data_IF_457737381532
#
_entry.id   IF_457737381532
#
_cell.length_a   1.000
_cell.length_b   1.000
_cell.length_c   1.000
_cell.angle_alpha   90.00
_cell.angle_beta   90.00
_cell.angle_gamma   90.00
#
_symmetry.space_group_name_H-M   'P 1'
#
loop_
_entity.id
_entity.type
_entity.pdbx_description
1 polymer ?
#
# COMPACT_ATOMS: atom_id res chain seq x y z
N UNK A 1 1.42 13.76 -26.63
CA UNK A 1 1.38 15.35 -26.12
C UNK A 1 0.58 16.37 -26.90
N UNK A 2 0.06 16.13 -28.31
CA UNK A 2 -0.94 17.14 -28.71
C UNK A 2 -2.22 17.05 -28.12
N UNK A 3 -2.85 16.00 -28.09
CA UNK A 3 -4.26 15.65 -27.58
C UNK A 3 -4.64 15.76 -26.27
N UNK A 4 -3.22 16.14 -25.67
CA UNK A 4 -3.05 16.34 -24.05
C UNK A 4 -2.79 17.59 -23.98
N UNK A 5 -1.96 18.26 -24.18
CA UNK A 5 -2.05 20.10 -24.34
C UNK A 5 -3.41 20.76 -24.55
N UNK A 6 -4.13 19.88 -25.87
CA UNK A 6 -5.63 20.70 -25.84
C UNK A 6 -6.38 20.49 -24.79
N UNK A 7 -6.59 18.85 -24.32
CA UNK A 7 -7.20 18.61 -22.59
C UNK A 7 -6.67 19.72 -22.06
N UNK A 8 -5.72 19.49 -21.64
CA UNK A 8 -5.23 20.81 -20.66
C UNK A 8 -5.99 22.18 -20.96
N UNK A 9 -5.51 22.53 -21.91
CA UNK A 9 -6.13 23.88 -22.18
C UNK A 9 -7.97 24.02 -22.12
N UNK A 10 -8.32 22.97 -22.25
CA UNK A 10 -9.82 22.80 -21.90
C UNK A 10 -10.02 22.02 -20.33
N UNK A 11 -9.33 21.99 -20.09
CA UNK A 11 -9.67 21.69 -18.51
C UNK A 11 -9.35 23.02 -17.55
N UNK A 12 -8.36 23.72 -18.06
CA UNK A 12 -7.94 25.00 -17.10
C UNK A 12 -9.16 26.24 -17.67
N UNK A 13 -9.91 25.99 -18.61
CA UNK A 13 -11.13 26.61 -18.49
C UNK A 13 -12.62 26.10 -17.75
N UNK A 14 -12.68 24.90 -17.88
CA UNK A 14 -13.49 24.21 -17.60
C UNK A 14 -13.61 24.02 -15.48
N UNK A 15 -12.53 24.36 -15.32
CA UNK A 15 -12.14 24.01 -13.65
C UNK A 15 -12.67 25.15 -12.58
N UNK A 16 -13.88 25.86 -13.42
CA UNK A 16 -15.31 26.62 -12.56
C UNK A 16 -16.63 25.71 -13.30
N UNK A 17 -16.52 24.77 -13.64
CA UNK A 17 -17.57 24.07 -13.85
C UNK A 17 -17.59 22.86 -12.62
N UNK A 18 -18.73 22.87 -11.82
CA UNK A 18 -19.42 21.66 -10.92
C UNK A 18 -19.98 20.41 -11.79
N UNK A 19 -18.98 19.88 -12.18
CA UNK A 19 -20.50 18.59 -12.58
C UNK A 19 -19.31 17.51 -12.59
N UNK A 20 -19.59 16.17 -12.54
CA UNK A 20 -18.70 15.19 -12.39
C UNK A 20 -18.37 14.68 -13.80
N UNK A 21 -18.44 15.22 -15.18
CA UNK A 21 -17.65 14.55 -16.06
C UNK A 21 -15.96 15.31 -15.95
N UNK A 22 -16.37 16.73 -15.10
CA UNK A 22 -14.92 17.22 -15.18
C UNK A 22 -13.92 16.77 -13.95
N UNK A 23 -14.75 16.12 -13.05
CA UNK A 23 -13.95 16.02 -12.11
C UNK A 23 -13.77 14.48 -11.92
N UNK A 24 -13.96 13.27 -13.14
CA UNK A 24 -13.33 12.30 -13.71
C UNK A 24 -12.56 13.00 -14.91
N UNK A 25 -12.70 13.67 -15.47
CA UNK A 25 -11.84 14.16 -16.79
C UNK A 25 -10.40 14.43 -15.66
N UNK A 26 -10.19 15.50 -14.62
CA UNK A 26 -9.50 15.53 -13.96
C UNK A 26 -8.68 14.47 -12.89
N UNK A 27 -9.41 13.88 -12.68
CA UNK A 27 -8.62 12.00 -11.84
C UNK A 27 -8.12 11.46 -13.03
N UNK A 28 -8.45 11.56 -14.10
CA UNK A 28 -7.50 10.96 -15.19
C UNK A 28 -6.82 11.60 -15.91
N UNK A 29 -6.35 12.58 -15.68
CA UNK A 29 -5.24 13.91 -16.18
C UNK A 29 -4.39 14.04 -15.19
N UNK A 30 -4.84 13.81 -13.38
CA UNK A 30 -3.48 12.88 -12.73
C UNK A 30 -3.31 12.22 -12.71
N UNK A 31 -3.86 10.81 -12.72
CA UNK A 31 -3.27 9.61 -13.12
C UNK A 31 -2.26 9.31 -14.35
N UNK A 32 -2.45 10.20 -15.07
CA UNK A 32 -1.60 10.48 -16.30
C UNK A 32 -0.08 11.19 -15.75
N UNK A 33 -0.24 12.34 -15.05
CA UNK A 33 0.90 13.02 -14.69
C UNK A 33 1.61 12.51 -13.68
N UNK A 34 0.99 11.72 -12.70
CA UNK A 34 1.56 10.56 -12.05
C UNK A 34 2.52 9.48 -12.54
N UNK A 35 1.45 8.78 -13.77
CA UNK A 35 2.40 8.06 -14.89
C UNK A 35 3.72 8.89 -15.42
N UNK A 36 3.38 9.78 -15.66
CA UNK A 36 4.81 10.49 -15.73
C UNK A 36 5.90 11.47 -15.15
N UNK A 37 5.38 10.57 -13.80
CA UNK A 37 6.21 11.72 -12.75
C UNK A 37 5.99 13.19 -12.11
N UNK A 38 5.12 13.34 -12.45
CA UNK A 38 4.80 14.80 -12.64
C UNK A 38 4.10 15.27 -11.19
N UNK A 39 4.32 15.04 -9.94
CA UNK A 39 3.45 14.99 -8.50
C UNK A 39 3.11 15.77 -8.70
N UNK A 40 3.49 17.24 -8.86
CA UNK A 40 2.37 18.35 -8.23
C UNK A 40 1.97 18.66 -9.29
N UNK A 41 1.72 18.33 -10.67
CA UNK A 41 0.63 18.33 -11.64
C UNK A 41 -0.52 17.79 -11.36
N UNK A 42 0.52 16.56 -11.10
CA UNK A 42 -0.67 15.24 -10.31
C UNK A 42 -1.64 16.09 -9.58
N UNK A 43 -1.11 16.56 -8.28
CA UNK A 43 -1.86 16.92 -7.74
C UNK A 43 -2.41 18.23 -7.23
N UNK A 44 -2.34 18.93 -8.32
CA UNK A 44 -3.26 20.07 -8.52
C UNK A 44 -4.47 19.51 -9.66
N UNK A 45 -4.76 18.35 -10.13
CA UNK A 45 -6.16 17.85 -10.74
C UNK A 45 -6.38 17.31 -9.85
N UNK A 46 -6.28 16.49 -9.25
CA UNK A 46 -6.42 15.55 -8.31
C UNK A 46 -7.26 16.31 -6.77
N UNK A 47 -6.57 17.51 -6.45
CA UNK A 47 -7.08 18.17 -5.50
C UNK A 47 -8.10 19.41 -6.05
N UNK A 48 -8.37 19.28 -7.04
CA UNK A 48 -9.48 19.77 -7.80
C UNK A 48 -10.90 19.24 -8.23
N UNK A 49 -10.11 18.06 -8.50
CA UNK A 49 -11.52 16.79 -8.69
C UNK A 49 -11.92 16.58 -7.14
N UNK A 50 -11.13 16.21 -6.23
CA UNK A 50 -11.68 15.96 -4.92
C UNK A 50 -12.65 17.20 -4.47
N UNK A 51 -12.30 18.12 -4.65
CA UNK A 51 -13.29 19.23 -4.23
C UNK A 51 -14.86 19.32 -4.97
N UNK A 52 -14.73 19.10 -6.66
CA UNK A 52 -15.82 18.79 -7.06
C UNK A 52 -16.41 17.28 -6.59
N UNK A 53 -15.82 16.46 -6.48
CA UNK A 53 -16.59 15.53 -5.86
C UNK A 53 -17.24 15.68 -4.05
N UNK A 54 -16.23 16.26 -3.53
CA UNK A 54 -16.60 16.64 -2.00
C UNK A 54 -18.28 17.83 -2.31
N UNK A 55 -18.37 18.94 -3.12
CA UNK A 55 -19.41 19.92 -3.31
C UNK A 55 -20.29 18.73 -4.25
N UNK A 56 -19.97 18.12 -4.90
CA UNK A 56 -21.29 17.51 -5.28
C UNK A 56 -22.00 16.11 -4.07
N UNK A 57 -21.27 16.15 -2.61
CA UNK A 57 -22.12 15.49 -1.96
C UNK A 57 -21.33 13.82 -1.99
N UNK A 58 -20.53 13.42 -2.69
CA UNK A 58 -19.77 12.17 -2.94
C UNK A 58 -19.21 11.86 -1.74
N UNK A 59 -19.03 12.29 -0.71
CA UNK A 59 -18.37 11.98 0.53
C UNK A 59 -19.25 12.91 1.53
N UNK A 60 -20.31 13.10 1.71
CA UNK A 60 -21.35 13.62 2.89
C UNK A 60 -21.77 13.33 3.84
N UNK A 61 -21.80 11.84 3.76
CA UNK A 61 -22.47 10.98 5.21
C UNK A 61 -21.12 11.07 6.05
N UNK A 62 -20.40 12.00 6.56
CA UNK A 62 -19.28 12.18 7.86
C UNK A 62 -20.39 13.62 8.63
N UNK A 63 -20.72 14.42 7.92
CA UNK A 63 -21.54 15.52 9.12
C UNK A 63 -22.69 15.23 9.59
N UNK A 64 -22.62 15.05 10.53
CA UNK A 64 -23.87 14.88 11.99
C UNK A 64 -24.63 16.28 11.58
N UNK A 65 -24.49 17.32 10.85
CA UNK A 65 -25.05 18.15 10.27
C UNK A 65 -26.34 17.60 9.60
N UNK A 66 -27.37 17.29 9.98
CA UNK A 66 -28.85 16.90 9.57
C UNK A 66 -29.57 17.97 9.07
N UNK A 67 -28.75 18.69 8.13
CA UNK A 67 -29.56 20.16 7.79
C UNK A 67 -29.38 20.10 5.57
N UNK A 68 -28.66 19.18 5.26
CA UNK A 68 -28.12 19.03 3.75
C UNK A 68 -29.43 18.03 3.40
N UNK A 69 -30.92 18.75 3.16
CA UNK A 69 -31.89 17.93 2.90
C UNK A 69 -31.39 17.51 1.27
N UNK A 70 -31.03 16.06 1.25
CA UNK A 70 -30.88 15.72 -0.40
C UNK A 70 -32.36 15.75 -0.68
N UNK A 71 -32.20 15.99 -2.05
CA UNK A 71 -33.42 15.84 -3.17
C UNK A 71 -33.43 14.10 -3.04
N UNK A 72 -34.70 13.49 -3.05
CA UNK A 72 -34.80 11.83 -3.19
C UNK A 72 -34.62 11.42 -4.25
N UNK A 73 -34.55 12.44 -6.03
CA UNK A 73 -34.77 12.46 -6.85
C UNK A 73 -33.21 12.26 -7.73
N UNK A 74 -32.17 12.42 -6.70
CA UNK A 74 -30.62 12.40 -7.38
C UNK A 74 -29.97 10.62 -6.98
N UNK A 75 -30.58 9.94 -8.03
CA UNK A 75 -29.66 8.65 -8.12
C UNK A 75 -28.22 9.47 -8.49
N UNK A 76 -27.25 9.21 -7.86
CA UNK A 76 -25.69 8.99 -8.13
C UNK A 76 -25.68 8.29 -9.09
N UNK A 77 -24.88 8.07 -10.53
CA UNK A 77 -24.47 7.38 -10.91
C UNK A 77 -23.47 6.38 -10.87
N UNK A 78 -23.57 4.71 -10.72
CA UNK A 78 -21.97 4.19 -10.20
C UNK A 78 -20.37 4.25 -11.28
N UNK A 79 -21.29 5.19 -12.38
CA UNK A 79 -19.92 5.61 -12.51
C UNK A 79 -19.02 6.93 -12.13
N UNK A 80 -19.96 7.92 -11.74
CA UNK A 80 -19.58 8.62 -10.96
C UNK A 80 -18.76 8.53 -9.20
N UNK A 81 -19.82 7.62 -8.57
CA UNK A 81 -19.24 6.95 -7.45
C UNK A 81 -17.53 6.14 -7.79
N UNK A 82 -17.34 5.20 -8.92
CA UNK A 82 -15.95 4.97 -9.64
C UNK A 82 -15.09 6.25 -9.86
N UNK A 83 -15.72 7.10 -10.20
CA UNK A 83 -14.64 8.16 -10.26
C UNK A 83 -13.96 9.08 -9.47
N UNK A 84 -14.89 8.80 -8.13
CA UNK A 84 -14.56 9.58 -6.98
C UNK A 84 -13.75 9.10 -6.21
N UNK A 85 -14.23 7.17 -6.64
CA UNK A 85 -13.09 5.67 -5.45
C UNK A 85 -11.67 6.63 -6.29
N UNK A 86 -11.33 6.52 -7.63
CA UNK A 86 -9.72 6.50 -7.96
C UNK A 86 -9.36 7.98 -7.72
N UNK A 87 -10.17 8.75 -7.96
CA UNK A 87 -9.75 10.14 -7.34
C UNK A 87 -8.96 10.26 -5.88
N UNK A 88 -9.78 9.54 -4.52
CA UNK A 88 -9.38 9.49 -3.66
C UNK A 88 -8.19 8.74 -3.13
N UNK A 89 -8.11 7.14 -3.95
CA UNK A 89 -6.93 6.45 -4.00
C UNK A 89 -6.10 7.03 -4.74
N UNK A 90 -5.76 7.66 -5.68
CA UNK A 90 -4.92 8.28 -6.24
C UNK A 90 -4.12 9.84 -5.47
N UNK A 91 -5.71 10.63 -4.77
CA UNK A 91 -5.10 11.87 -4.07
C UNK A 91 -4.36 11.54 -2.73
N UNK A 92 -4.48 9.81 -1.87
CA UNK A 92 -4.22 9.53 -0.55
C UNK A 92 -2.57 9.45 -1.05
N UNK A 93 -2.58 8.38 -1.90
CA UNK A 93 -0.93 7.81 -2.55
C UNK A 93 0.21 9.20 -2.91
N UNK A 94 -0.43 10.09 -3.82
CA UNK A 94 0.46 11.40 -3.98
C UNK A 94 0.36 11.67 -2.83
N UNK A 95 -0.27 11.72 -1.49
CA UNK A 95 -0.09 13.21 -0.80
C UNK A 95 1.25 12.09 0.29
N UNK A 96 1.04 11.04 0.12
CA UNK A 96 2.28 10.57 0.94
C UNK A 96 3.79 10.56 0.11
N UNK A 97 3.31 10.26 -1.02
CA UNK A 97 4.62 10.63 -1.97
C UNK A 97 5.40 12.12 -1.84
N UNK A 98 3.92 12.65 -1.61
CA UNK A 98 4.65 14.71 -1.83
C UNK A 98 5.18 14.63 -0.05
N UNK A 99 4.68 13.97 0.54
CA UNK A 99 4.99 14.44 2.50
C UNK A 99 6.54 13.65 2.56
N UNK A 100 6.58 12.93 1.52
CA UNK A 100 8.08 11.82 1.34
C UNK A 100 8.99 13.23 1.09
N UNK A 101 8.74 13.56 -0.36
CA UNK A 101 9.52 14.59 -0.51
C UNK A 101 9.79 16.28 -0.51
N UNK A 102 8.83 16.95 -0.33
CA UNK A 102 8.87 18.55 0.65
C UNK A 102 7.87 17.90 2.02
N UNK A 103 8.09 18.94 2.80
CA UNK A 103 7.61 19.48 4.34
C UNK A 103 6.41 19.98 4.27
N UNK A 104 6.02 20.84 3.72
CA UNK A 104 5.10 21.77 3.45
C UNK A 104 3.49 21.76 2.54
N UNK A 105 2.99 20.48 2.55
CA UNK A 105 1.81 20.63 2.24
C UNK A 105 0.67 19.68 2.83
N UNK A 106 -0.44 20.60 3.00
CA UNK A 106 -1.54 20.54 3.72
C UNK A 106 -1.87 18.98 3.20
N UNK A 107 -1.93 17.80 4.27
CA UNK A 107 -3.14 16.78 4.53
C UNK A 107 -4.17 16.69 3.66
N UNK A 108 -4.99 16.35 2.66
CA UNK A 108 -6.27 15.97 2.85
C UNK A 108 -6.93 15.15 3.79
N UNK A 109 -7.59 14.82 4.76
CA UNK A 109 -8.42 14.35 5.70
C UNK A 109 -8.94 13.33 5.07
N UNK A 110 -8.72 11.93 5.99
CA UNK A 110 -9.87 10.48 5.82
C UNK A 110 -10.96 10.74 6.09
N UNK A 111 -11.84 10.49 5.10
CA UNK A 111 -13.02 9.93 5.52
C UNK A 111 -13.88 8.41 5.57
N UNK A 112 -14.34 8.06 6.41
CA UNK A 112 -14.93 7.12 6.63
C UNK A 112 -16.11 6.50 6.02
N UNK A 113 -16.65 5.38 4.46
CA UNK A 113 -18.01 5.42 4.01
C UNK A 113 -18.50 3.63 4.63
N UNK A 114 -19.51 3.96 4.40
CA UNK A 114 -20.36 2.76 4.84
C UNK A 114 -20.79 2.29 3.74
N UNK A 115 -20.99 0.53 3.87
CA UNK A 115 -21.26 -0.28 2.83
C UNK A 115 -22.84 0.37 1.99
N UNK A 116 -22.35 -0.47 0.72
CA UNK A 116 -23.59 -0.26 -0.11
C UNK A 116 -23.98 -1.79 -0.38
N UNK A 117 -25.21 -2.20 -0.45
CA UNK A 117 -25.29 -4.21 -0.99
C UNK A 117 -25.38 -3.88 -2.35
N UNK A 118 -24.18 -4.28 -3.60
CA UNK A 118 -24.83 -4.58 -4.31
C UNK A 118 -24.03 -6.01 -4.79
N UNK A 119 -24.93 -7.15 -5.47
CA UNK A 119 -24.51 -8.19 -5.18
C UNK A 119 -23.82 -8.94 -6.68
N UNK A 120 -22.93 -8.01 -7.77
CA UNK A 120 -22.42 -8.54 -8.75
C UNK A 120 -20.44 -8.38 -8.57
N UNK A 121 -19.96 -8.90 -8.62
CA UNK A 121 -18.83 -8.94 -8.92
C UNK A 121 -18.34 -7.71 -9.92
N UNK A 122 -18.01 -6.57 -9.40
CA UNK A 122 -17.78 -4.94 -9.56
C UNK A 122 -16.75 -4.84 -9.50
N UNK A 123 -15.76 -3.60 -10.08
CA UNK A 123 -14.78 -3.03 -9.01
C UNK A 123 -15.04 -2.21 -8.17
N UNK A 124 -16.87 -2.37 -7.67
CA UNK A 124 -17.30 -1.57 -6.94
C UNK A 124 -16.90 -2.79 -5.37
N UNK A 125 -16.97 -3.87 -5.81
CA UNK A 125 -16.84 -4.85 -4.60
C UNK A 125 -15.78 -4.85 -3.74
N UNK A 126 -15.00 -4.90 -5.04
CA UNK A 126 -13.67 -4.84 -4.41
C UNK A 126 -12.96 -3.55 -3.82
N UNK A 127 -13.83 -2.19 -4.26
CA UNK A 127 -13.78 -0.85 -3.02
C UNK A 127 -14.03 -1.49 -2.02
N UNK A 128 -15.24 -1.71 -1.93
CA UNK A 128 -15.84 -1.64 -0.59
C UNK A 128 -15.13 -3.14 0.68
N UNK A 129 -14.37 -3.81 -0.29
CA UNK A 129 -13.57 -4.55 0.44
C UNK A 129 -12.17 -4.08 0.86
N UNK A 130 -11.81 -3.21 0.00
CA UNK A 130 -10.53 -2.66 0.33
C UNK A 130 -10.78 -1.46 1.63
N UNK A 131 -11.99 -0.93 1.45
CA UNK A 131 -12.35 -0.03 2.70
C UNK A 131 -12.94 -0.90 3.61
N UNK A 132 -12.99 -1.82 3.98
CA UNK A 132 -13.34 -3.00 5.02
C UNK A 132 -12.00 -2.63 5.93
N UNK A 133 -10.64 -3.26 4.71
CA UNK A 133 -9.25 -3.64 4.48
C UNK A 133 -8.97 -2.74 5.93
N UNK A 134 -9.22 -1.00 5.01
CA UNK A 134 -8.49 0.64 5.54
C UNK A 134 -9.20 0.45 6.93
N UNK A 135 -10.23 0.29 7.48
CA UNK A 135 -11.47 0.18 8.45
C UNK A 135 -10.52 -0.57 10.27
N UNK A 136 -10.02 -1.76 9.09
CA UNK A 136 -9.31 -2.88 9.95
C UNK A 136 -8.11 -2.18 10.24
N UNK A 137 -7.27 -1.90 9.53
CA UNK A 137 -5.83 -0.95 9.83
C UNK A 137 -5.79 0.09 10.33
N UNK A 138 -6.77 1.58 10.34
CA UNK A 138 -6.90 2.52 11.08
C UNK A 138 -7.55 2.06 12.76
N UNK A 139 -8.22 0.92 12.74
CA UNK A 139 -8.55 0.44 13.89
C UNK A 139 -7.77 0.23 14.82
N UNK A 140 -7.12 -0.92 14.37
CA UNK A 140 -5.91 -1.88 14.79
C UNK A 140 -4.48 -0.76 14.77
N UNK A 141 -4.21 0.76 13.96
CA UNK A 141 -3.48 1.08 14.31
C UNK A 141 -3.44 2.28 15.45
N UNK A 142 -4.81 2.80 15.90
CA UNK A 142 -5.12 3.41 16.86
C UNK A 142 -4.77 2.57 18.13
N UNK A 143 -4.66 1.55 18.30
CA UNK A 143 -4.24 0.46 19.78
C UNK A 143 -3.09 0.02 20.05
N UNK A 144 -2.28 1.18 18.91
CA UNK A 144 -0.39 1.00 18.97
C UNK A 144 -0.03 1.83 20.48
N UNK A 145 0.44 1.39 21.31
CA UNK A 145 0.98 1.63 22.41
C UNK A 145 1.89 2.65 22.45
N UNK A 146 1.54 3.86 22.52
CA UNK A 146 2.32 5.16 22.83
C UNK A 146 3.22 5.49 23.89
N UNK A 147 3.30 4.26 24.40
CA UNK A 147 4.87 4.04 25.27
C UNK A 147 5.72 2.97 24.75
N UNK A 148 5.89 2.81 24.01
CA UNK A 148 7.14 2.34 22.92
C UNK A 148 8.61 2.86 22.85
N UNK A 149 8.22 4.12 23.20
CA UNK A 149 8.71 5.06 22.97
C UNK A 149 10.70 4.59 23.63
N UNK A 150 11.27 4.03 23.02
CA UNK A 150 12.60 4.05 23.37
C UNK A 150 12.99 3.03 24.79
N UNK A 151 13.09 1.93 25.02
CA UNK A 151 13.39 1.25 26.59
C UNK A 151 15.31 1.50 26.08
N UNK A 152 15.61 1.56 27.19
CA UNK A 152 17.24 1.35 26.73
C UNK A 152 17.62 -0.02 26.96
N UNK A 153 16.64 -1.03 27.58
CA UNK A 153 16.52 -2.27 27.09
C UNK A 153 14.88 -2.93 27.32
N UNK A 154 14.77 -3.60 26.71
CA UNK A 154 13.46 -4.45 27.00
C UNK A 154 14.21 -5.87 27.79
N UNK A 155 13.56 -6.32 28.35
CA UNK A 155 13.49 -7.55 29.23
C UNK A 155 12.19 -8.67 28.64
N UNK A 156 12.28 -10.01 28.60
CA UNK A 156 11.69 -10.96 27.93
C UNK A 156 10.19 -11.05 28.29
N UNK A 157 10.16 -10.08 29.76
CA UNK A 157 8.14 -9.97 29.48
C UNK A 157 7.97 -8.71 28.79
N UNK A 158 8.50 -8.10 28.57
CA UNK A 158 8.49 -6.67 27.89
C UNK A 158 8.20 -7.40 26.52
N UNK A 159 9.18 -8.00 26.26
CA UNK A 159 9.09 -8.82 24.41
C UNK A 159 8.05 -9.38 24.38
N UNK A 160 7.67 -10.37 25.38
CA UNK A 160 6.60 -11.03 25.23
C UNK A 160 5.30 -10.35 25.56
N UNK A 161 5.03 -9.40 25.80
CA UNK A 161 3.38 -8.77 25.42
C UNK A 161 3.76 -7.85 24.42
N UNK A 162 5.10 -7.61 23.73
CA UNK A 162 5.02 -6.75 22.39
C UNK A 162 4.31 -8.01 21.39
N UNK A 163 4.84 -9.09 21.53
CA UNK A 163 5.11 -9.81 20.85
C UNK A 163 3.59 -10.74 20.72
N UNK A 164 2.68 -10.89 21.85
CA UNK A 164 1.29 -11.10 21.74
C UNK A 164 0.51 -10.01 21.58
N UNK A 165 0.67 -8.50 21.93
CA UNK A 165 0.04 -7.64 21.16
C UNK A 165 0.58 -7.60 19.52
N UNK A 166 1.65 -7.78 18.61
CA UNK A 166 1.59 -7.98 17.33
C UNK A 166 1.04 -8.95 16.80
N UNK A 167 1.09 -10.21 17.32
CA UNK A 167 0.20 -11.31 17.15
C UNK A 167 -1.31 -11.20 16.92
N UNK A 168 -1.72 -10.08 18.13
CA UNK A 168 -3.35 -9.76 18.08
C UNK A 168 -3.52 -9.17 17.00
N UNK A 169 -2.48 -8.18 16.58
CA UNK A 169 -3.14 -7.11 15.87
C UNK A 169 -2.76 -7.65 14.31
N UNK A 170 -1.80 -8.90 14.35
CA UNK A 170 -1.86 -10.17 12.45
C UNK A 170 -3.18 -11.41 12.58
N UNK A 171 -3.97 -11.35 14.02
CA UNK A 171 -5.60 -11.91 13.82
C UNK A 171 -6.19 -11.19 13.14
N UNK A 172 -6.57 -9.65 13.74
CA UNK A 172 -7.40 -9.35 13.06
C UNK A 172 -7.76 -9.22 11.62
N UNK A 173 -6.61 -8.96 11.12
CA UNK A 173 -6.26 -9.43 9.48
C UNK A 173 -6.56 -10.44 8.91
N UNK A 174 -6.06 -11.81 9.33
CA UNK A 174 -6.14 -12.88 9.29
C UNK A 174 -7.92 -13.35 9.80
N UNK A 175 -8.76 -12.34 10.48
CA UNK A 175 -9.62 -12.54 10.76
C UNK A 175 -10.64 -11.96 9.60
N UNK A 176 -10.30 -10.70 9.13
CA UNK A 176 -10.93 -10.08 7.98
C UNK A 176 -10.94 -11.34 6.89
N UNK A 177 -9.19 -11.82 6.38
CA UNK A 177 -9.28 -12.60 5.23
C UNK A 177 -10.20 -13.66 5.33
N UNK A 178 -10.42 -14.79 6.48
CA UNK A 178 -11.38 -15.66 6.90
C UNK A 178 -12.33 -15.77 6.74
N UNK A 179 -13.14 -14.50 7.41
CA UNK A 179 -14.17 -14.71 7.84
C UNK A 179 -15.22 -13.26 7.42
N UNK A 180 -14.43 -12.20 6.95
CA UNK A 180 -15.22 -10.79 6.66
C UNK A 180 -15.19 -10.74 4.52
N UNK A 181 -14.24 -11.24 4.08
CA UNK A 181 -13.87 -11.32 2.98
C UNK A 181 -14.73 -12.57 2.13
N UNK A 182 -15.46 -12.09 0.96
CA UNK A 182 -16.15 -13.28 0.40
C UNK A 182 -15.49 -15.04 0.07
N UNK A 183 -16.08 -15.91 0.30
CA UNK A 183 -15.43 -16.67 -0.17
C UNK A 183 -14.62 -17.16 -1.33
N UNK A 184 -14.95 -16.80 -2.56
CA UNK A 184 -14.58 -17.19 -3.71
C UNK A 184 -13.55 -15.86 -4.02
N UNK A 185 -13.36 -14.71 -2.84
CA UNK A 185 -12.08 -13.85 -3.20
C UNK A 185 -10.73 -14.26 -2.26
N UNK A 186 -11.35 -15.60 -1.55
CA UNK A 186 -9.86 -15.63 -0.24
C UNK A 186 -8.87 -16.56 -0.84
N UNK A 187 -7.88 -16.83 -0.48
CA UNK A 187 -6.53 -16.54 -0.69
C UNK A 187 -5.76 -17.42 0.57
N UNK A 188 -4.93 -18.54 0.05
CA UNK A 188 -4.06 -19.22 0.71
C UNK A 188 -2.26 -18.31 0.75
N UNK A 189 -1.71 -18.13 1.44
CA UNK A 189 -0.16 -17.19 1.23
C UNK A 189 0.65 -18.02 0.73
N UNK A 190 0.65 -19.14 0.88
CA UNK A 190 1.38 -20.18 -0.48
C UNK A 190 0.68 -20.28 -1.87
N UNK A 191 -0.26 -19.86 -2.04
CA UNK A 191 -0.91 -19.63 -3.54
C UNK A 191 -0.11 -18.70 -4.64
N UNK A 192 0.20 -19.03 -5.82
CA UNK A 192 0.95 -18.29 -6.69
C UNK A 192 -0.35 -16.92 -7.05
N UNK A 193 0.81 -15.63 -7.17
CA UNK A 193 0.60 -14.46 -7.25
C UNK A 193 -0.70 -14.53 -8.55
N UNK A 194 -1.93 -13.49 -8.33
CA UNK A 194 -3.01 -13.54 -9.08
C UNK A 194 -2.43 -13.47 -10.41
N UNK A 195 -3.77 -13.46 -11.35
CA UNK A 195 -3.30 -12.97 -12.82
C UNK A 195 -4.57 -11.88 -13.17
N UNK A 196 -5.66 -11.70 -12.17
CA UNK A 196 -6.54 -10.90 -12.32
C UNK A 196 -5.74 -9.66 -11.55
N UNK A 197 -5.77 -8.19 -11.80
CA UNK A 197 -5.39 -7.25 -11.47
C UNK A 197 -6.41 -6.55 -10.19
N UNK A 198 -7.26 -6.46 -10.25
CA UNK A 198 -8.54 -6.62 -9.00
C UNK A 198 -7.54 -7.25 -7.81
N UNK A 199 -7.73 -8.51 -7.95
CA UNK A 199 -7.58 -9.65 -7.18
C UNK A 199 -5.42 -9.62 -6.23
N UNK A 200 -5.09 -9.04 -7.60
CA UNK A 200 -3.45 -8.86 -7.06
C UNK A 200 -3.12 -7.60 -6.25
N UNK A 201 -4.30 -6.42 -6.90
CA UNK A 201 -4.01 -5.11 -5.79
C UNK A 201 -4.81 -5.44 -4.77
N UNK A 202 -5.66 -6.38 -4.60
CA UNK A 202 -6.23 -6.49 -2.76
C UNK A 202 -5.21 -7.30 -2.40
N UNK A 203 -4.46 -8.23 -2.70
CA UNK A 203 -3.97 -9.03 -2.21
C UNK A 203 -2.59 -7.92 -1.52
N UNK A 204 -1.84 -7.16 -2.63
CA UNK A 204 -0.82 -6.30 -2.74
C UNK A 204 -1.13 -5.87 -1.15
N UNK A 205 -2.53 -4.73 -1.47
CA UNK A 205 -2.99 -3.97 -0.34
C UNK A 205 -3.37 -4.71 0.93
N UNK A 206 -3.24 -5.65 1.64
CA UNK A 206 -3.60 -7.21 2.49
C UNK A 206 -2.05 -6.74 3.13
N UNK A 207 -1.17 -7.44 2.26
CA UNK A 207 0.21 -7.36 2.80
C UNK A 207 0.73 -6.16 3.09
N UNK A 208 0.52 -4.91 2.15
CA UNK A 208 1.26 -3.30 2.44
C UNK A 208 0.71 -3.13 3.89
N UNK A 209 -0.48 -3.71 4.72
CA UNK A 209 -1.26 -2.99 5.76
C UNK A 209 -0.89 -3.93 6.92
N UNK A 210 -0.12 -5.31 6.51
CA UNK A 210 0.25 -6.13 7.44
C UNK A 210 2.38 -5.24 7.69
N UNK A 211 2.12 -5.13 6.37
CA UNK A 211 4.07 -4.51 6.82
C UNK A 211 4.08 -3.28 7.44
N UNK A 212 3.47 -2.28 6.98
CA UNK A 212 2.84 -0.88 7.71
C UNK A 212 2.58 -1.54 9.17
N UNK A 213 1.73 -2.35 9.71
CA UNK A 213 1.67 -2.24 10.86
C UNK A 213 2.31 -3.31 12.10
N UNK A 214 3.63 -4.09 10.77
CA UNK A 214 3.97 -4.45 11.47
C UNK A 214 6.19 -3.18 11.86
N UNK A 215 5.96 -2.33 10.82
CA UNK A 215 7.29 -1.88 10.50
C UNK A 215 7.78 -1.51 12.28
N UNK A 216 6.78 -0.30 13.19
CA UNK A 216 7.20 -0.83 14.32
C UNK A 216 8.22 -0.98 15.15
N UNK A 217 7.06 -2.43 15.21
CA UNK A 217 8.38 -3.83 15.80
C UNK A 217 9.70 -3.89 14.86
N UNK A 218 9.92 -3.55 13.86
CA UNK A 218 11.31 -3.74 13.45
C UNK A 218 12.28 -2.68 13.82
N UNK A 219 11.63 -1.37 14.17
CA UNK A 219 12.42 -0.37 14.86
C UNK A 219 12.88 -1.05 16.19
N UNK A 220 12.56 -1.82 16.75
CA UNK A 220 12.26 -2.16 18.44
C UNK A 220 13.62 -3.32 18.24
N UNK A 221 13.92 -4.28 16.73
CA UNK A 221 15.30 -4.74 16.77
C UNK A 221 16.59 -3.61 16.82
N UNK A 222 16.61 -2.80 16.27
CA UNK A 222 17.91 -1.85 16.90
C UNK A 222 18.10 -1.76 18.46
N UNK A 223 17.32 -2.11 19.20
CA UNK A 223 17.27 -1.68 20.57
C UNK A 223 17.13 -2.49 21.55
N UNK A 224 17.28 -3.86 21.00
CA UNK A 224 17.08 -5.67 21.23
C UNK A 224 18.00 -6.56 21.83
N UNK A 225 19.43 -5.42 22.61
CA UNK A 225 20.87 -6.01 22.40
C UNK A 225 20.98 -7.58 22.97
N UNK A 226 19.23 -8.34 23.58
CA UNK A 226 19.04 -9.75 24.36
C UNK A 226 19.25 -10.49 23.07
N UNK A 227 18.70 -9.86 21.69
CA UNK A 227 18.90 -10.84 20.27
C UNK A 227 20.04 -11.31 19.93
N UNK A 228 21.21 -10.32 20.50
CA UNK A 228 22.18 -10.41 19.81
C UNK A 228 23.58 -11.96 20.33
N UNK A 229 23.94 -12.61 19.90
CA UNK A 229 24.62 -13.94 20.13
C UNK A 229 24.32 -15.07 20.30
N UNK A 230 24.94 -16.76 20.58
CA UNK A 230 24.97 -17.58 20.25
C UNK A 230 24.50 -18.50 20.86
N UNK A 231 23.44 -17.76 22.12
CA UNK A 231 23.14 -18.42 23.31
C UNK A 231 21.70 -19.05 22.67
N UNK A 232 21.39 -19.96 23.65
CA UNK A 232 19.79 -20.36 23.37
C UNK A 232 18.61 -19.27 23.74
N UNK A 233 17.96 -18.73 22.60
CA UNK A 233 16.70 -18.07 23.17
C UNK A 233 15.57 -18.66 23.64
N UNK A 234 15.36 -17.36 24.43
CA UNK A 234 13.74 -17.58 25.31
C UNK A 234 12.90 -17.50 24.40
N UNK A 235 12.12 -18.14 25.18
CA UNK A 235 10.69 -18.23 24.41
C UNK A 235 10.03 -16.71 23.88
N UNK A 236 10.09 -15.72 25.07
CA UNK A 236 9.78 -14.57 24.42
C UNK A 236 10.77 -13.65 22.69
N UNK A 237 12.20 -14.11 23.53
CA UNK A 237 13.24 -13.46 21.73
C UNK A 237 12.56 -14.44 20.46
N UNK A 238 12.32 -15.71 20.49
CA UNK A 238 11.85 -16.70 19.98
C UNK A 238 10.23 -16.38 19.06
N UNK A 239 9.47 -16.01 20.15
CA UNK A 239 8.42 -15.38 20.19
C UNK A 239 8.66 -14.11 19.01
N UNK A 240 9.31 -13.31 19.22
CA UNK A 240 9.58 -11.74 18.71
C UNK A 240 10.26 -12.33 17.35
N UNK A 241 11.16 -12.94 17.14
CA UNK A 241 11.82 -13.32 15.78
C UNK A 241 10.53 -14.03 14.85
N UNK A 242 9.71 -14.85 15.34
CA UNK A 242 8.10 -15.00 14.62
C UNK A 242 7.47 -13.99 13.88
N UNK A 243 7.69 -12.52 14.78
CA UNK A 243 7.08 -10.95 14.50
C UNK A 243 7.42 -10.72 13.27
N UNK A 244 8.62 -10.68 13.64
CA UNK A 244 10.12 -10.42 12.18
C UNK A 244 9.89 -10.87 11.05
N UNK A 245 9.71 -12.73 11.39
CA UNK A 245 9.41 -13.40 9.92
C UNK A 245 7.98 -13.36 9.67
N UNK A 246 7.09 -13.09 9.92
CA UNK A 246 5.97 -12.65 9.50
C UNK A 246 5.47 -11.53 8.46
N UNK A 247 6.57 -10.52 9.40
CA UNK A 247 6.69 -9.10 8.31
C UNK A 247 7.32 -9.43 7.22
N UNK A 248 8.70 -10.37 7.04
CA UNK A 248 9.40 -10.66 5.68
C UNK A 248 8.38 -11.44 4.86
N UNK A 249 7.71 -12.33 5.08
CA UNK A 249 6.67 -12.81 4.41
C UNK A 249 5.52 -11.79 3.64
N UNK A 250 5.36 -11.18 4.63
CA UNK A 250 3.94 -10.39 3.82
C UNK A 250 4.71 -9.38 3.06
N UNK A 251 6.25 -8.39 3.69
CA UNK A 251 7.03 -7.63 2.36
C UNK A 251 7.22 -8.56 0.90
N UNK A 252 7.12 -10.02 1.20
CA UNK A 252 7.60 -10.73 -0.03
C UNK A 252 6.56 -10.95 -0.83
N UNK A 253 5.62 -11.30 -0.24
CA UNK A 253 4.07 -11.45 -0.86
C UNK A 253 3.40 -10.09 -1.55
N UNK A 254 4.11 -9.19 -0.71
CA UNK A 254 3.97 -7.53 -1.36
C UNK A 254 4.13 -7.67 -2.68
N UNK A 255 5.30 -7.82 -2.87
CA UNK A 255 6.66 -7.44 -3.87
C UNK A 255 5.98 -8.58 -4.87
N UNK A 256 6.01 -9.49 -4.84
CA UNK A 256 5.15 -10.04 -5.15
C UNK A 256 3.94 -10.13 -6.18
N UNK A 257 3.08 -9.62 -5.35
CA UNK A 257 1.41 -9.47 -5.91
C UNK A 257 1.13 -9.33 -7.54
N UNK A 258 2.00 -8.88 -8.01
CA UNK A 258 1.85 -7.79 -9.40
C UNK A 258 2.58 -8.63 -10.29
N UNK A 259 3.23 -9.24 -10.02
CA UNK A 259 4.19 -9.95 -10.85
C UNK A 259 3.72 -10.86 -11.98
N UNK A 260 2.39 -11.13 -12.27
CA UNK A 260 1.77 -12.16 -13.34
C UNK A 260 0.71 -11.59 -13.75
N UNK A 261 -0.04 -10.54 -13.46
CA UNK A 261 -1.08 -9.66 -14.07
C UNK A 261 -1.08 -9.79 -15.66
N UNK A 262 -2.18 -10.63 -15.88
CA UNK A 262 -2.44 -10.79 -17.67
C UNK A 262 -1.73 -12.17 -17.97
N UNK A 263 -1.09 -12.80 -17.82
CA UNK A 263 -0.89 -13.88 -17.55
C UNK A 263 -2.06 -15.46 -17.00
N UNK A 264 -1.40 -16.61 -17.83
CA UNK A 264 -2.67 -17.38 -17.60
C UNK A 264 -2.31 -18.06 -16.41
N UNK A 265 -3.73 -18.33 -16.09
CA UNK A 265 -4.25 -18.60 -14.88
C UNK A 265 -2.50 -20.08 -14.10
N UNK A 266 -2.60 -20.70 -14.66
CA UNK A 266 -1.57 -22.17 -14.42
C UNK A 266 -0.18 -22.22 -15.43
N UNK A 267 0.15 -20.59 -15.75
CA UNK A 267 1.34 -20.60 -16.48
C UNK A 267 2.87 -20.87 -14.97
N UNK A 268 3.49 -21.03 -15.22
CA UNK A 268 5.21 -21.65 -14.69
C UNK A 268 5.48 -20.49 -13.99
N UNK A 269 5.60 -20.02 -12.88
CA UNK A 269 6.41 -18.66 -12.50
C UNK A 269 7.41 -18.75 -11.50
N UNK A 270 8.59 -18.54 -12.24
CA UNK A 270 9.80 -18.16 -11.19
C UNK A 270 9.97 -17.19 -10.24
N UNK A 271 10.15 -17.55 -8.96
CA UNK A 271 9.95 -16.64 -7.68
C UNK A 271 10.29 -15.56 -8.24
N UNK A 272 10.09 -14.38 -7.58
CA UNK A 272 9.98 -13.03 -7.69
C UNK A 272 10.63 -12.20 -9.42
N UNK A 273 10.41 -13.50 -10.30
CA UNK A 273 10.17 -13.00 -12.10
C UNK A 273 9.09 -11.95 -12.33
N UNK A 274 9.29 -11.12 -13.10
CA UNK A 274 7.82 -10.39 -13.41
C UNK A 274 7.75 -10.71 -14.62
N UNK A 275 6.48 -11.20 -15.07
CA UNK A 275 5.74 -11.87 -16.24
C UNK A 275 4.79 -11.03 -16.33
N UNK A 276 4.10 -10.46 -15.83
CA UNK A 276 3.03 -9.38 -16.22
C UNK A 276 3.50 -8.80 -17.11
N UNK A 277 2.14 -8.78 -18.54
CA UNK A 277 2.11 -7.77 -19.37
C UNK A 277 1.54 -6.46 -19.37
N UNK A 278 1.08 -6.15 -18.38
CA UNK A 278 0.29 -5.08 -18.05
C UNK A 278 1.27 -3.72 -17.27
N UNK A 279 1.42 -2.81 -17.43
CA UNK A 279 2.20 -1.77 -16.93
C UNK A 279 1.32 -0.86 -16.25
N UNK A 280 -0.26 -1.25 -15.85
CA UNK A 280 -1.02 -0.91 -14.50
C UNK A 280 -0.91 -1.01 -13.68
N UNK A 281 -0.41 -0.75 -12.77
CA UNK A 281 -0.47 -0.49 -11.07
C UNK A 281 -1.51 0.50 -10.96
N UNK A 282 -2.69 -0.31 -10.72
CA UNK A 282 -3.80 0.02 -10.33
C UNK A 282 -4.27 1.26 -9.72
N UNK A 283 -3.74 1.97 -9.58
CA UNK A 283 -3.77 3.65 -8.97
C UNK A 283 -2.44 4.22 -8.49
N UNK A 284 -1.61 3.78 -8.29
CA UNK A 284 0.09 4.49 -7.84
C UNK A 284 0.97 3.59 -8.15
N UNK A 285 1.56 3.99 -9.56
CA UNK A 285 2.80 3.05 -9.58
C UNK A 285 4.29 3.80 -8.82
N UNK A 286 4.12 4.94 -8.46
CA UNK A 286 5.47 5.90 -8.42
C UNK A 286 5.36 5.43 -6.42
N UNK A 287 4.32 5.11 -5.66
CA UNK A 287 3.96 5.02 -4.49
C UNK A 287 4.28 3.10 -4.10
N UNK A 288 3.81 2.53 -5.33
CA UNK A 288 4.32 1.34 -5.33
C UNK A 288 5.88 0.70 -5.63
N UNK A 289 6.19 1.17 -6.27
CA UNK A 289 7.68 1.25 -6.70
C UNK A 289 8.87 1.76 -5.71
N UNK A 290 8.31 2.86 -4.77
CA UNK A 290 9.07 3.42 -3.28
C UNK A 290 8.85 2.26 -2.42
N UNK A 291 7.35 1.71 -2.81
CA UNK A 291 7.11 0.93 -1.13
C UNK A 291 7.88 -0.43 -1.66
N UNK A 292 8.14 -0.84 -2.53
CA UNK A 292 8.72 -1.93 -3.35
C UNK A 292 10.66 -1.63 -2.46
N UNK A 293 11.17 -0.67 -3.12
CA UNK A 293 12.49 -0.02 -2.84
C UNK A 293 12.53 -0.27 -1.25
N UNK A 294 11.74 0.59 -0.29
CA UNK A 294 11.71 0.44 0.76
C UNK A 294 11.54 -1.08 1.75
N UNK A 295 11.06 -2.12 1.06
CA UNK A 295 11.02 -2.83 1.59
C UNK A 295 12.37 -4.04 1.07
N UNK A 296 12.94 -4.32 -0.14
CA UNK A 296 14.92 -4.93 -0.28
C UNK A 296 15.36 -3.90 0.33
N UNK A 297 15.33 -2.43 0.70
CA UNK A 297 16.31 -2.12 1.97
C UNK A 297 15.52 -2.72 3.19
N UNK A 298 15.05 -2.45 3.61
CA UNK A 298 14.47 -3.33 5.01
C UNK A 298 14.92 -4.97 4.85
N UNK A 299 14.79 -5.55 3.92
CA UNK A 299 14.81 -6.89 3.69
C UNK A 299 16.26 -7.21 3.53
N UNK A 300 17.19 -6.64 3.09
CA UNK A 300 18.79 -6.54 3.41
C UNK A 300 18.80 -6.26 4.90
N UNK A 301 18.51 -5.12 5.54
CA UNK A 301 19.22 -4.96 6.46
C UNK A 301 18.88 -5.90 7.83
N UNK A 302 17.10 -6.35 7.93
CA UNK A 302 17.52 -7.32 8.40
C UNK A 302 18.30 -8.75 7.81
N UNK A 303 18.60 -9.35 7.08
CA UNK A 303 19.13 -10.64 6.68
C UNK A 303 20.80 -10.44 7.28
N UNK A 304 20.90 -8.71 7.19
CA UNK A 304 22.76 -8.48 7.68
C UNK A 304 22.60 -8.70 9.02
N UNK A 305 21.25 -8.63 9.64
CA UNK A 305 21.07 -8.34 10.97
C UNK A 305 21.31 -9.59 11.62
N UNK A 306 22.30 -9.81 13.26
CA UNK A 306 22.50 -10.82 13.78
C UNK A 306 21.94 -12.07 14.14
N UNK A 307 20.51 -11.10 14.45
CA UNK A 307 19.54 -12.02 15.12
C UNK A 307 19.05 -12.74 13.77
N UNK A 308 19.23 -12.64 12.85
CA UNK A 308 18.57 -13.35 11.08
C UNK A 308 19.74 -14.53 10.96
N UNK A 309 20.74 -13.74 11.20
CA UNK A 309 21.55 -15.48 10.85
C UNK A 309 22.08 -16.41 11.78
N UNK A 310 21.02 -16.11 13.54
CA UNK A 310 20.88 -17.11 14.37
C UNK A 310 19.51 -17.36 14.49
N UNK A 311 18.59 -17.30 13.17
CA UNK A 311 17.25 -18.04 12.87
C UNK A 311 17.40 -18.60 11.53
N UNK A 312 18.90 -18.69 10.45
CA UNK A 312 18.52 -19.34 9.47
C UNK A 312 18.36 -20.46 9.20
N UNK A 313 18.07 -21.31 9.70
CA UNK A 313 17.04 -22.81 9.50
C UNK A 313 15.68 -22.76 9.31
N UNK A 314 15.12 -21.32 8.90
CA UNK A 314 13.70 -21.48 8.45
C UNK A 314 13.34 -20.35 7.92
N UNK A 315 13.74 -19.98 6.91
CA UNK A 315 13.60 -18.74 6.74
C UNK A 315 13.94 -18.68 5.00
N UNK A 316 12.97 -17.70 4.23
CA UNK A 316 13.01 -17.54 2.78
C UNK A 316 13.73 -16.96 2.01
N UNK A 317 14.32 -16.06 2.71
CA UNK A 317 14.79 -14.99 2.49
C UNK A 317 16.75 -15.26 2.55
N UNK A 318 17.02 -16.00 1.33
CA UNK A 318 18.39 -16.70 0.90
C UNK A 318 19.11 -14.93 0.48
N UNK A 319 21.02 -14.97 0.25
CA UNK A 319 21.36 -13.94 -0.26
C UNK A 319 21.00 -14.01 -1.42
N UNK A 320 20.77 -15.09 -1.93
CA UNK A 320 20.38 -15.34 -3.79
C UNK A 320 18.97 -14.64 -4.19
N UNK A 321 17.77 -14.65 -3.19
CA UNK A 321 16.66 -14.33 -2.97
C UNK A 321 17.36 -12.64 -3.01
N UNK A 322 17.80 -11.78 -2.34
CA UNK A 322 17.73 -10.49 -2.12
C UNK A 322 18.39 -10.25 -3.56
N UNK A 323 19.65 -10.29 -4.21
CA UNK A 323 20.20 -10.48 -5.16
C UNK A 323 19.17 -10.12 -6.30
N UNK A 324 18.36 -11.26 -6.81
CA UNK A 324 16.75 -11.27 -7.38
C UNK A 324 16.41 -9.59 -7.60
N UNK A 325 15.66 -9.89 -5.95
CA UNK A 325 14.99 -9.02 -5.82
C UNK A 325 15.65 -7.52 -5.95
N UNK A 326 16.85 -7.29 -5.64
CA UNK A 326 17.69 -5.94 -5.79
C UNK A 326 17.22 -5.50 -7.05
N UNK A 327 18.05 -6.93 -8.05
CA UNK A 327 17.90 -6.48 -9.42
C UNK A 327 17.15 -5.83 -10.19
N UNK A 328 16.21 -6.74 -10.02
CA UNK A 328 14.88 -5.92 -10.26
C UNK A 328 14.04 -4.78 -10.24
N UNK A 329 14.18 -4.86 -8.72
CA UNK A 329 13.70 -3.31 -7.98
C UNK A 329 14.61 -2.49 -9.24
N UNK A 330 16.12 -2.24 -9.14
CA UNK A 330 16.74 -1.47 -10.27
C UNK A 330 16.14 -1.57 -11.27
N UNK A 331 15.53 -2.69 -12.06
CA UNK A 331 15.15 -2.91 -13.28
C UNK A 331 14.01 -1.76 -13.80
N UNK A 332 13.25 -2.14 -12.54
CA UNK A 332 11.57 -1.55 -12.68
C UNK A 332 11.89 0.25 -12.10
N UNK A 333 12.91 0.57 -11.23
CA UNK A 333 12.89 2.21 -11.21
C UNK A 333 13.76 2.39 -12.49
N UNK A 334 13.97 1.99 -12.89
CA UNK A 334 15.56 2.50 -14.40
C UNK A 334 14.00 2.72 -15.44
N UNK A 335 12.89 2.25 -15.70
CA UNK A 335 11.65 2.78 -16.14
C UNK A 335 11.11 3.70 -15.81
N UNK A 336 11.48 4.41 -15.15
CA UNK A 336 10.99 5.82 -14.28
C UNK A 336 11.63 6.97 -14.05
N UNK A 337 13.06 7.09 -15.09
CA UNK A 337 14.11 7.92 -14.89
C UNK A 337 14.19 9.62 -14.39
N UNK A 338 12.21 9.87 -14.75
CA UNK A 338 11.95 11.07 -14.76
C UNK A 338 11.44 11.09 -13.31
N UNK A 339 10.98 10.69 -12.34
CA UNK A 339 10.44 10.59 -11.53
C UNK A 339 11.82 11.14 -10.11
N UNK A 340 11.85 12.14 -9.67
CA UNK A 340 12.61 12.43 -8.73
C UNK A 340 13.05 11.65 -7.80
N UNK A 341 11.75 11.40 -6.63
CA UNK A 341 11.74 10.11 -6.10
C UNK A 341 12.20 8.88 -6.30
N UNK A 342 11.73 8.34 -7.47
CA UNK A 342 12.29 6.82 -8.13
C UNK A 342 13.70 7.21 -8.01
N UNK A 343 14.44 8.54 -8.70
CA UNK A 343 15.21 8.51 -9.76
C UNK A 343 16.60 8.23 -7.81
N UNK A 344 16.21 9.05 -7.03
CA UNK A 344 16.43 8.83 -5.68
C UNK A 344 16.81 7.73 -5.30
N UNK A 345 15.32 6.90 -5.09
CA UNK A 345 14.88 5.32 -4.86
C UNK A 345 16.31 4.20 -5.75
N UNK A 346 16.34 4.45 -6.93
CA UNK A 346 17.49 4.33 -7.42
C UNK A 346 19.15 4.50 -7.18
N UNK A 347 18.89 5.52 -7.23
CA UNK A 347 20.70 5.98 -6.64
C UNK A 347 21.14 5.54 -5.08
N UNK A 348 20.22 4.79 -4.44
CA UNK A 348 20.42 4.56 -2.89
C UNK A 348 20.41 2.73 -3.42
N UNK A 349 20.12 2.37 -4.25
CA UNK A 349 20.26 0.94 -4.57
C UNK A 349 21.36 0.84 -5.18
N UNK A 350 22.08 1.62 -6.33
CA UNK A 350 23.53 1.60 -7.32
C UNK A 350 24.59 1.34 -6.36
N UNK A 351 24.53 2.04 -5.02
CA UNK A 351 26.32 2.24 -4.61
C UNK A 351 27.19 0.68 -4.46
N UNK A 352 25.54 -0.33 -3.96
CA UNK A 352 25.69 -1.22 -2.98
C UNK A 352 26.54 -2.73 -4.45
N UNK A 353 27.41 -1.59 -5.31
CA UNK A 353 27.89 -2.30 -6.90
C UNK A 353 29.47 -1.35 -7.03
N UNK A 354 30.25 -1.51 -6.09
CA UNK A 354 31.90 -0.99 -6.11
C UNK A 354 32.28 -1.73 -5.41
#
# INVERSE_FOLDING_TARGET
>A
MAYYSYAHGILARERGEYSVAVAQTMTLAALYFNHSGMLRQSWTNISCAYGIFMDLGYYADVSDDALAIRDPSYSISQEAKRGSWICRDLAHGIDVCLSTVSADLLSIPGSIMHLGESSEESPAMFYMIRVQLWNVLEKTQERYPTDLATPKSIDDEGLEYITDFANSQIEMFRYWKSHLLLPHLRWEDEELPSTDPLMASLRAEYYRSITRLLQPYLKILRSCECLTGTVAKSSAQQGFIGVVNRWVQAALSNIVAFDRIGEVANSPYEAYRITSKSLVMLSNPVETLHSEFEKVLLLQAIHSSEIYLSSSGQTSLKETVLDILRSRTIERLSSWPSNPLLARDLKILLPYFI
#
